data_IF_386235260446
#
_entry.id   IF_386235260446
#
_cell.length_a   1.000
_cell.length_b   1.000
_cell.length_c   1.000
_cell.angle_alpha   90.00
_cell.angle_beta   90.00
_cell.angle_gamma   90.00
#
_symmetry.space_group_name_H-M   'P 1'
#
loop_
_entity.id
_entity.type
_entity.pdbx_description
1 polymer ?
#
# COMPACT_ATOMS: atom_id res chain seq x y z
N UNK A 1 -21.03 -14.80 -5.18
CA UNK A 1 -21.40 -15.19 -3.61
C UNK A 1 -20.73 -13.72 -2.67
N UNK A 2 -21.69 -13.28 -2.42
CA UNK A 2 -21.02 -11.81 -1.69
C UNK A 2 -20.04 -12.55 -0.46
N UNK A 3 -18.88 -11.95 -0.52
CA UNK A 3 -18.10 -12.59 0.81
C UNK A 3 -18.70 -12.08 1.81
N UNK A 4 -18.75 -12.70 2.95
CA UNK A 4 -19.17 -12.66 4.16
C UNK A 4 -18.15 -11.42 4.96
N UNK A 5 -18.25 -11.22 6.19
CA UNK A 5 -17.22 -10.23 6.88
C UNK A 5 -15.76 -11.18 7.60
N UNK A 6 -16.21 -12.24 8.13
CA UNK A 6 -15.49 -13.63 8.08
C UNK A 6 -14.65 -13.78 7.06
N UNK A 7 -15.24 -13.90 5.79
CA UNK A 7 -14.66 -14.17 4.87
C UNK A 7 -13.03 -13.62 4.57
N UNK A 8 -13.69 -11.75 4.31
CA UNK A 8 -12.83 -10.79 4.16
C UNK A 8 -11.60 -11.21 5.11
N UNK A 9 -12.12 -11.25 6.54
CA UNK A 9 -11.33 -11.01 7.39
C UNK A 9 -9.98 -12.07 7.15
N UNK A 10 -10.80 -13.02 7.18
CA UNK A 10 -9.43 -14.58 6.60
C UNK A 10 -8.55 -14.27 5.53
N UNK A 11 -8.95 -13.72 4.39
CA UNK A 11 -8.56 -13.49 2.89
C UNK A 11 -7.33 -12.18 3.77
N UNK A 12 -7.66 -10.71 4.08
CA UNK A 12 -7.17 -9.90 4.45
C UNK A 12 -6.03 -10.84 5.43
N UNK A 13 -6.15 -11.33 6.00
CA UNK A 13 -5.27 -12.29 6.98
C UNK A 13 -4.24 -13.08 6.19
N UNK A 14 -4.44 -13.44 5.19
CA UNK A 14 -4.03 -14.09 4.39
C UNK A 14 -2.98 -13.78 3.10
N UNK A 15 -3.67 -12.34 2.87
CA UNK A 15 -3.23 -11.60 2.00
C UNK A 15 -1.90 -10.91 2.90
N UNK A 16 -1.32 -10.30 3.77
CA UNK A 16 -0.38 -10.04 4.88
C UNK A 16 0.74 -11.12 5.04
N UNK A 17 0.41 -12.60 5.48
CA UNK A 17 1.06 -13.62 5.00
C UNK A 17 1.69 -13.85 3.32
N UNK A 18 0.99 -13.89 2.63
CA UNK A 18 1.57 -13.89 0.82
C UNK A 18 2.48 -12.60 0.79
N UNK A 19 2.15 -11.55 1.02
CA UNK A 19 3.02 -10.13 1.07
C UNK A 19 3.95 -10.42 1.78
N UNK A 20 3.92 -10.65 2.73
CA UNK A 20 5.14 -11.01 3.57
C UNK A 20 6.40 -12.29 3.43
N UNK A 21 5.30 -13.08 3.12
CA UNK A 21 6.92 -14.24 2.16
C UNK A 21 6.74 -13.89 0.91
N UNK A 22 6.45 -13.12 -0.11
CA UNK A 22 6.76 -12.70 -1.08
C UNK A 22 7.95 -11.27 -1.07
N UNK A 23 8.20 -10.65 0.48
CA UNK A 23 9.06 -9.76 0.35
C UNK A 23 8.61 -8.45 0.63
N UNK A 24 7.38 -8.20 0.24
CA UNK A 24 6.46 -6.97 -0.16
C UNK A 24 6.48 -6.21 1.58
N UNK A 25 6.10 -6.97 2.37
CA UNK A 25 5.50 -6.12 3.56
C UNK A 25 7.08 -6.66 4.57
N UNK A 26 7.32 -5.81 5.02
CA UNK A 26 8.51 -5.92 6.38
C UNK A 26 7.24 -5.75 7.41
N UNK A 27 8.47 -5.76 8.59
CA UNK A 27 7.80 -5.55 10.23
C UNK A 27 6.73 -4.68 10.10
N UNK A 28 7.03 -3.53 9.79
CA UNK A 28 5.95 -2.07 9.64
C UNK A 28 5.01 -2.03 8.61
N UNK A 29 5.19 -2.84 7.59
CA UNK A 29 4.48 -2.75 6.81
C UNK A 29 2.58 -3.32 6.46
N UNK A 30 1.92 -2.75 6.35
CA UNK A 30 0.62 -3.09 6.43
C UNK A 30 -0.65 -3.28 5.44
N UNK A 31 -1.77 -3.96 5.46
CA UNK A 31 -2.83 -3.89 4.27
C UNK A 31 -4.09 -3.85 4.64
N UNK A 32 -5.12 -3.46 4.05
CA UNK A 32 -6.10 -3.05 4.75
C UNK A 32 -7.20 -3.34 3.93
N UNK A 33 -8.41 -4.04 3.99
CA UNK A 33 -10.15 -3.85 3.24
C UNK A 33 -10.88 -3.47 3.18
N UNK A 34 -11.66 -2.57 2.71
CA UNK A 34 -12.60 -1.74 2.74
C UNK A 34 -13.51 -2.87 3.39
N UNK A 35 -14.68 -2.48 4.38
CA UNK A 35 -15.85 -3.56 4.74
C UNK A 35 -16.71 -3.97 3.63
N UNK A 36 -17.25 -5.14 3.44
CA UNK A 36 -18.23 -5.63 2.19
C UNK A 36 -19.51 -5.32 1.98
N UNK A 37 -20.10 -4.86 3.44
CA UNK A 37 -21.47 -4.39 3.56
C UNK A 37 -21.37 -2.98 4.17
N UNK A 38 -20.50 -2.44 4.82
CA UNK A 38 -20.38 -0.81 4.83
C UNK A 38 -19.18 0.15 4.48
N UNK A 39 -19.54 0.11 3.27
CA UNK A 39 -18.02 1.00 2.37
C UNK A 39 -17.85 2.07 3.24
N UNK A 40 -17.85 3.02 4.34
CA UNK A 40 -17.75 3.80 5.26
C UNK A 40 -16.83 3.34 6.18
N UNK A 41 -16.06 2.11 6.40
CA UNK A 41 -15.80 1.27 6.76
C UNK A 41 -14.28 0.60 6.68
N UNK A 42 -13.33 0.20 7.10
CA UNK A 42 -12.39 -0.99 6.83
C UNK A 42 -11.75 -1.62 7.86
N UNK A 43 -11.69 -2.70 7.33
CA UNK A 43 -10.24 -3.52 8.28
C UNK A 43 -8.91 -3.12 7.66
N UNK A 44 -8.06 -3.12 9.09
CA UNK A 44 -6.73 -2.97 9.44
C UNK A 44 -6.15 -4.39 10.21
N UNK A 45 -5.18 -4.31 10.16
CA UNK A 45 -4.33 -5.34 11.89
C UNK A 45 -4.02 -4.34 12.65
N UNK A 46 -3.96 -5.03 14.19
CA UNK A 46 -3.07 -4.05 15.04
C UNK A 46 -1.48 -4.12 14.26
N UNK A 47 -0.77 -3.42 15.41
CA UNK A 47 0.27 -3.26 14.82
C UNK A 47 0.91 -4.62 15.35
N UNK A 48 1.06 -5.87 14.06
CA UNK A 48 1.72 -6.80 14.33
C UNK A 48 2.42 -7.29 13.00
N UNK A 49 3.45 -8.18 13.63
CA UNK A 49 4.37 -8.86 12.03
C UNK A 49 3.34 -9.30 11.31
N UNK A 50 3.31 -8.93 10.43
CA UNK A 50 2.87 -9.63 9.01
C UNK A 50 2.36 -10.75 8.64
N UNK A 51 3.68 -11.42 8.83
CA UNK A 51 3.65 -12.91 8.72
C UNK A 51 2.79 -13.80 9.54
N UNK A 52 2.29 -13.24 10.79
CA UNK A 52 1.93 -13.46 12.20
C UNK A 52 0.07 -13.09 12.49
N UNK A 53 -0.42 -12.49 11.63
CA UNK A 53 -1.42 -11.48 11.22
C UNK A 53 -2.48 -12.75 11.08
N UNK A 54 -3.27 -12.87 12.20
CA UNK A 54 -4.66 -13.70 12.36
C UNK A 54 -6.07 -13.14 12.02
N UNK A 55 -7.08 -13.10 12.10
CA UNK A 55 -8.09 -12.96 11.71
C UNK A 55 -8.81 -11.97 13.08
N UNK A 56 -8.40 -12.27 14.34
CA UNK A 56 -8.83 -11.90 15.57
C UNK A 56 -7.79 -10.39 15.59
N UNK A 57 -6.67 -10.36 15.20
CA UNK A 57 -5.65 -8.99 15.16
C UNK A 57 -6.72 -7.98 14.16
N UNK A 58 -7.41 -8.12 13.39
CA UNK A 58 -8.15 -6.98 12.48
C UNK A 58 -9.46 -6.12 13.61
N UNK A 59 -8.70 -4.55 13.52
CA UNK A 59 -9.52 -3.69 13.69
C UNK A 59 -10.76 -3.39 12.95
N UNK A 60 -11.59 -3.00 12.90
CA UNK A 60 -12.72 -2.08 12.10
C UNK A 60 -12.28 -0.82 12.39
N UNK A 61 -12.25 -0.21 11.17
CA UNK A 61 -12.04 1.27 11.38
C UNK A 61 -12.92 1.99 10.45
N UNK A 62 -13.49 3.84 10.87
CA UNK A 62 -14.27 4.26 10.12
C UNK A 62 -13.18 4.83 9.31
N UNK A 63 -13.62 5.70 8.63
CA UNK A 63 -12.87 6.69 7.23
C UNK A 63 -11.89 7.30 7.53
N UNK A 64 -12.78 8.35 9.25
CA UNK A 64 -11.70 8.81 9.80
C UNK A 64 -10.54 8.36 10.88
N UNK A 65 -10.39 6.77 10.63
CA UNK A 65 -9.26 5.89 11.35
C UNK A 65 -9.26 5.50 12.40
N UNK A 66 -10.64 6.00 13.15
CA UNK A 66 -10.96 5.46 14.49
C UNK A 66 -11.90 4.18 14.58
N UNK A 67 -11.26 3.48 15.57
CA UNK A 67 -11.62 2.20 15.53
C UNK A 67 -13.78 2.32 16.10
N UNK A 68 -14.11 1.40 14.81
CA UNK A 68 -15.75 1.48 15.25
C UNK A 68 -16.25 1.20 16.89
N UNK A 69 -15.05 0.23 17.20
CA UNK A 69 -15.81 -0.44 19.08
C UNK A 69 -14.71 -0.07 19.46
N UNK A 70 -14.37 0.39 20.70
CA UNK A 70 -13.27 -0.01 21.53
C UNK A 70 -12.02 -1.37 21.29
N UNK A 71 -11.23 -1.14 21.43
CA UNK A 71 -10.44 -2.03 21.11
C UNK A 71 -9.07 -1.85 21.97
N UNK A 72 -8.61 -3.17 22.65
CA UNK A 72 -6.93 -2.97 23.46
C UNK A 72 -6.39 -2.92 22.87
N UNK A 73 -6.52 -3.25 20.92
CA UNK A 73 -5.10 -3.75 20.65
C UNK A 73 -4.29 -2.76 19.93
N UNK A 74 -2.64 -2.46 20.05
CA UNK A 74 -2.30 -1.19 19.78
C UNK A 74 -2.43 -1.36 17.96
N UNK A 75 -2.87 0.01 17.78
CA UNK A 75 -3.12 0.49 15.97
C UNK A 75 -1.79 0.77 15.62
N UNK A 76 -1.47 0.34 13.73
CA UNK A 76 -0.74 1.03 13.53
C UNK A 76 -0.39 2.58 13.48
N UNK A 77 0.82 3.17 13.48
CA UNK A 77 0.30 4.92 13.71
C UNK A 77 -0.37 5.41 12.35
N UNK A 78 -0.07 4.49 11.37
CA UNK A 78 0.09 5.46 9.62
C UNK A 78 -1.34 5.06 9.32
N UNK A 79 -2.60 4.29 10.10
CA UNK A 79 -3.65 4.28 9.66
C UNK A 79 -4.29 5.07 8.55
N UNK A 80 -3.89 6.34 8.99
CA UNK A 80 -4.67 7.43 8.04
C UNK A 80 -4.19 7.24 6.85
N UNK A 81 -3.15 6.73 6.20
CA UNK A 81 -3.39 6.66 4.78
C UNK A 81 -4.48 5.49 4.45
N UNK A 82 -4.70 4.72 4.98
CA UNK A 82 -5.99 3.54 4.36
C UNK A 82 -7.12 5.01 4.17
N UNK A 83 -6.89 5.32 5.43
CA UNK A 83 -9.12 6.01 5.72
C UNK A 83 -8.96 7.25 4.90
N UNK A 84 -7.55 8.06 4.40
CA UNK A 84 -8.05 9.11 3.81
C UNK A 84 -7.75 8.63 2.07
N UNK A 85 -7.06 7.48 1.65
CA UNK A 85 -7.33 7.23 0.20
C UNK A 85 -8.67 6.14 -0.04
N UNK A 86 -9.01 5.73 1.14
CA UNK A 86 -11.07 5.09 1.22
C UNK A 86 -11.51 6.25 0.73
N UNK A 87 -11.63 7.83 1.64
CA UNK A 87 -12.19 8.88 1.21
C UNK A 87 -12.30 9.17 -0.21
N UNK A 88 -11.11 9.45 -0.78
CA UNK A 88 -10.88 10.01 -2.14
C UNK A 88 -11.08 9.28 -3.25
N UNK A 89 -11.09 7.76 -2.89
CA UNK A 89 -11.61 6.71 -4.00
C UNK A 89 -12.49 5.78 -3.73
N UNK A 90 -13.47 6.03 -3.94
CA UNK A 90 -14.77 5.02 -3.88
C UNK A 90 -14.94 3.71 -4.31
N UNK A 91 -13.67 3.91 -5.91
CA UNK A 91 -13.22 2.70 -6.45
C UNK A 91 -12.43 1.56 -5.76
N UNK A 92 -11.56 2.38 -4.75
CA UNK A 92 -10.31 1.42 -4.10
C UNK A 92 -11.55 0.38 -3.40
N UNK A 93 -11.08 -0.48 -2.87
CA UNK A 93 -11.26 -1.99 -2.07
C UNK A 93 -10.19 -1.92 -0.98
N UNK A 94 -8.83 -2.29 -2.00
CA UNK A 94 -7.56 -2.69 -0.90
C UNK A 94 -6.73 -1.21 -1.18
N UNK A 95 -5.75 -1.49 -0.16
CA UNK A 95 -4.98 -0.74 0.50
C UNK A 95 -3.62 -1.47 1.07
N UNK A 96 -2.37 -0.79 0.42
CA UNK A 96 -1.25 -1.63 1.02
C UNK A 96 -0.07 -0.59 1.00
N UNK A 97 0.44 -0.21 2.43
CA UNK A 97 2.06 0.32 2.58
C UNK A 97 3.06 -0.16 2.88
N UNK A 98 3.81 0.09 2.06
CA UNK A 98 4.92 -1.30 2.37
C UNK A 98 6.67 0.18 2.23
N UNK A 99 7.49 -1.00 2.66
CA UNK A 99 9.10 -0.49 2.50
C UNK A 99 9.76 -1.45 1.84
N UNK A 100 9.62 -2.60 0.56
CA UNK A 100 9.91 -3.47 0.04
C UNK A 100 11.22 -2.94 -0.26
N UNK A 101 12.13 -4.21 0.14
CA UNK A 101 13.54 -3.79 -0.92
C UNK A 101 13.84 -3.45 -1.72
N UNK A 102 13.09 -4.11 -2.61
CA UNK A 102 12.88 -4.26 -4.22
C UNK A 102 12.96 -2.28 -4.71
N UNK A 103 11.70 -1.75 -3.84
CA UNK A 103 11.77 -0.29 -4.45
C UNK A 103 12.55 0.47 -3.90
N UNK A 104 13.66 0.31 -2.71
CA UNK A 104 14.33 0.93 -1.71
C UNK A 104 15.50 1.73 -2.38
N UNK A 105 15.66 0.97 -3.74
CA UNK A 105 16.81 1.62 -4.65
C UNK A 105 16.39 3.15 -5.44
N UNK A 106 15.40 2.76 -5.82
CA UNK A 106 14.73 3.61 -6.91
C UNK A 106 14.17 4.65 -5.97
N UNK A 107 13.93 4.78 -5.04
CA UNK A 107 12.98 6.04 -3.69
C UNK A 107 14.38 6.41 -3.34
N UNK A 108 15.60 5.63 -3.15
CA UNK A 108 16.43 6.96 -2.72
C UNK A 108 17.22 7.15 -3.95
N UNK A 109 17.24 6.83 -4.88
CA UNK A 109 18.13 7.62 -6.07
C UNK A 109 17.02 8.54 -6.29
N UNK A 110 15.78 8.12 -6.15
CA UNK A 110 14.51 9.57 -6.85
C UNK A 110 14.38 9.11 -8.22
N UNK A 111 14.67 7.94 -8.80
CA UNK A 111 14.39 7.12 -10.21
C UNK A 111 12.71 6.95 -9.88
N UNK A 112 12.06 7.19 -11.53
CA UNK A 112 10.74 6.68 -11.55
C UNK A 112 11.04 5.20 -11.49
N UNK A 113 9.93 4.79 -11.05
CA UNK A 113 9.17 3.34 -11.48
C UNK A 113 8.93 3.18 -13.18
N UNK A 114 9.44 2.27 -13.60
CA UNK A 114 9.34 2.38 -15.23
C UNK A 114 8.77 0.53 -15.62
N UNK A 115 7.94 -0.02 -15.72
CA UNK A 115 7.89 -1.40 -16.51
C UNK A 115 8.86 -1.68 -17.64
N UNK A 116 9.42 -2.63 -17.48
CA UNK A 116 10.47 -3.22 -17.65
C UNK A 116 9.99 -4.81 -18.16
N UNK A 117 9.13 -5.24 -17.32
CA UNK A 117 8.73 -7.12 -17.78
C UNK A 117 6.79 -6.97 -17.72
N UNK A 118 6.24 -7.21 -18.72
CA UNK A 118 5.48 -7.84 -18.94
C UNK A 118 4.50 -7.40 -17.79
N UNK A 119 4.52 -8.21 -16.45
CA UNK A 119 3.46 -8.12 -15.33
C UNK A 119 4.02 -6.99 -15.01
N UNK A 120 5.23 -5.83 -14.41
CA UNK A 120 5.82 -4.91 -13.98
C UNK A 120 4.69 -3.25 -14.66
N UNK A 121 3.87 -3.58 -15.64
CA UNK A 121 2.84 -2.96 -15.96
C UNK A 121 1.53 -3.10 -14.77
N UNK A 122 1.52 -3.62 -14.47
CA UNK A 122 0.43 -3.61 -13.06
C UNK A 122 0.70 -2.24 -11.84
N UNK A 123 2.25 -1.96 -11.94
CA UNK A 123 2.32 -0.61 -11.43
C UNK A 123 1.95 0.62 -11.54
N UNK A 124 1.35 0.17 -13.17
CA UNK A 124 1.43 1.57 -13.23
C UNK A 124 2.91 2.48 -14.42
N UNK A 125 2.22 3.37 -15.45
CA UNK A 125 3.65 4.01 -15.94
C UNK A 125 3.84 5.40 -14.90
N UNK A 126 4.89 5.34 -14.80
CA UNK A 126 5.11 6.57 -14.31
C UNK A 126 4.61 7.11 -12.64
N UNK A 127 4.34 6.01 -11.83
CA UNK A 127 3.44 6.40 -10.89
C UNK A 127 3.69 7.44 -10.04
N UNK A 128 3.07 8.29 -9.20
CA UNK A 128 3.26 9.60 -9.01
C UNK A 128 4.56 9.81 -7.79
N UNK A 129 4.81 10.92 -7.84
CA UNK A 129 5.19 11.23 -6.25
C UNK A 129 4.99 11.77 -5.26
N UNK A 130 4.83 11.68 -3.78
CA UNK A 130 5.12 12.29 -3.03
C UNK A 130 5.78 12.87 -2.22
N UNK A 131 6.40 13.56 -1.63
CA UNK A 131 7.30 14.40 -0.95
C UNK A 131 6.36 14.92 0.45
N UNK A 132 6.40 14.37 1.61
CA UNK A 132 5.94 15.34 2.61
C UNK A 132 6.43 16.33 2.67
N UNK A 133 7.82 16.68 3.02
CA UNK A 133 8.48 17.69 3.29
C UNK A 133 7.69 19.25 2.45
N UNK A 134 7.87 18.46 0.81
CA UNK A 134 7.29 19.06 0.29
C UNK A 134 5.68 20.29 0.37
N UNK A 135 5.16 19.73 1.43
CA UNK A 135 3.82 20.29 2.00
C UNK A 135 3.75 20.38 3.94
N UNK A 136 4.67 19.82 4.26
CA UNK A 136 4.52 19.93 5.47
C UNK A 136 5.82 20.26 6.20
N UNK A 137 6.67 20.27 5.68
CA UNK A 137 8.22 21.14 6.15
C UNK A 137 8.62 19.48 6.57
N UNK A 138 10.32 19.81 7.75
CA UNK A 138 10.69 18.86 8.18
C UNK A 138 10.02 18.02 9.28
N UNK A 139 9.96 16.78 9.19
CA UNK A 139 9.14 15.37 9.79
C UNK A 139 10.09 14.12 9.66
N UNK A 140 9.47 13.62 10.31
CA UNK A 140 9.70 12.48 11.01
C UNK A 140 9.45 11.70 10.15
N UNK A 141 9.32 11.67 8.50
CA UNK A 141 8.34 11.05 7.35
C UNK A 141 7.61 10.01 7.71
N UNK A 142 6.67 9.92 9.20
CA UNK A 142 5.19 8.82 9.88
C UNK A 142 4.09 9.50 9.01
N UNK A 143 3.62 9.32 8.53
CA UNK A 143 2.09 9.63 8.24
C UNK A 143 0.64 9.49 8.77
N UNK A 144 0.76 10.29 10.13
CA UNK A 144 0.19 9.78 11.27
C UNK A 144 -0.66 11.30 11.58
N UNK A 145 -0.75 11.95 10.40
CA UNK A 145 -2.12 12.51 10.74
C UNK A 145 -3.40 12.91 9.45
N UNK A 146 -4.42 13.12 9.73
CA UNK A 146 -5.72 12.82 8.55
C UNK A 146 -5.04 14.09 7.08
N UNK A 147 -4.47 15.34 7.51
CA UNK A 147 -4.18 16.13 6.62
C UNK A 147 -2.93 15.44 5.49
N UNK A 148 -1.75 14.81 6.23
CA UNK A 148 -0.47 14.17 5.89
C UNK A 148 -0.95 12.86 4.71
N UNK A 149 -2.22 12.20 5.29
CA UNK A 149 -3.00 11.20 4.67
C UNK A 149 -3.86 11.69 3.28
N UNK A 150 -4.52 12.73 3.83
CA UNK A 150 -5.35 13.54 2.61
C UNK A 150 -4.35 13.50 0.97
N UNK A 151 -3.11 14.60 1.65
CA UNK A 151 -2.33 14.88 0.81
C UNK A 151 -1.39 13.94 0.16
N UNK A 152 -1.47 12.95 0.85
CA UNK A 152 -0.67 11.15 -0.07
C UNK A 152 -1.77 10.92 -1.08
N UNK A 153 -3.24 10.95 -0.21
CA UNK A 153 -3.96 10.34 -1.00
C UNK A 153 -4.60 11.42 -2.65
N UNK A 154 -4.46 13.00 -2.53
CA UNK A 154 -4.61 13.38 -3.53
C UNK A 154 -3.02 13.07 -4.22
N UNK A 155 -2.07 13.11 -4.12
CA UNK A 155 -0.86 12.69 -4.97
C UNK A 155 -0.86 11.61 -5.67
N UNK A 156 -1.69 10.62 -5.33
CA UNK A 156 -2.24 9.01 -5.75
C UNK A 156 -2.96 9.46 -7.21
N UNK A 157 -4.14 10.53 -6.91
CA UNK A 157 -5.17 10.72 -7.73
C UNK A 157 -5.58 9.46 -8.37
N UNK A 158 -5.74 9.21 -9.81
CA UNK A 158 -6.75 8.17 -10.31
C UNK A 158 -5.16 6.98 -10.31
N UNK A 159 -4.27 6.86 -9.85
CA UNK A 159 -3.39 6.07 -9.99
C UNK A 159 -3.47 5.22 -8.76
N UNK A 160 -3.05 3.80 -9.37
CA UNK A 160 -2.66 2.45 -7.81
C UNK A 160 -1.96 2.71 -7.40
N UNK A 161 -0.57 2.97 -7.25
CA UNK A 161 0.44 3.32 -6.81
C UNK A 161 0.91 4.61 -6.82
N UNK A 162 1.36 5.38 -5.75
CA UNK A 162 2.48 6.50 -5.43
C UNK A 162 3.61 5.62 -4.48
N UNK A 163 4.60 6.25 -4.99
CA UNK A 163 6.26 6.51 -4.88
C UNK A 163 6.24 7.84 -3.47
N UNK A 164 6.45 7.16 -2.27
CA UNK A 164 6.95 8.10 -1.15
C UNK A 164 7.96 8.59 -0.75
N UNK A 165 8.62 9.49 -1.31
CA UNK A 165 10.18 10.19 -1.05
C UNK A 165 10.76 9.85 0.17
N UNK A 166 11.68 8.84 0.26
CA UNK A 166 12.61 8.43 1.57
C UNK A 166 11.48 7.87 2.21
N UNK A 167 10.63 7.39 1.78
CA UNK A 167 9.83 6.38 2.81
C UNK A 167 9.83 5.00 2.17
N UNK A 168 8.65 4.81 1.31
CA UNK A 168 7.99 3.46 0.77
C UNK A 168 6.93 3.55 -0.35
N UNK A 169 6.27 2.98 -0.39
CA UNK A 169 5.84 2.88 -1.87
C UNK A 169 3.67 2.77 -0.76
N UNK A 170 2.85 3.13 -1.66
CA UNK A 170 1.74 3.11 -0.97
C UNK A 170 1.03 2.42 -2.56
N UNK A 171 0.05 1.48 -2.25
CA UNK A 171 -0.67 0.38 -3.50
C UNK A 171 -1.69 0.61 -3.51
N UNK A 172 -2.82 0.94 -4.07
CA UNK A 172 -4.25 0.54 -3.77
C UNK A 172 -4.70 -0.91 -5.00
N UNK A 173 -5.99 -1.26 -5.16
CA UNK A 173 -6.47 -2.31 -5.40
C UNK A 173 -7.80 -2.26 -5.44
N UNK A 174 -8.38 -2.74 -6.74
CA UNK A 174 -9.97 -3.47 -6.60
C UNK A 174 -10.42 -4.25 -5.37
N UNK A 175 -9.64 -5.06 -5.09
CA UNK A 175 -10.07 -5.98 -4.32
C UNK A 175 -8.06 -6.76 -3.85
N UNK A 176 -8.46 -7.28 -2.67
CA UNK A 176 -7.38 -8.14 -2.40
C UNK A 176 -6.19 -8.79 -3.14
N UNK A 177 -7.22 -9.79 -3.97
CA UNK A 177 -6.00 -10.23 -4.79
C UNK A 177 -5.56 -9.30 -6.33
N UNK A 178 -6.20 -8.18 -6.80
CA UNK A 178 -5.48 -7.22 -7.19
C UNK A 178 -4.34 -6.57 -6.71
N UNK A 179 -4.40 -6.07 -5.33
CA UNK A 179 -3.46 -5.56 -4.53
C UNK A 179 -2.35 -6.44 -4.26
N UNK A 180 -2.56 -7.53 -4.25
CA UNK A 180 -1.77 -8.05 -3.99
C UNK A 180 -0.58 -8.77 -5.08
N UNK A 181 -1.49 -8.93 -6.14
CA UNK A 181 -0.86 -8.90 -7.69
C UNK A 181 -0.05 -7.82 -7.97
N UNK A 182 -0.45 -6.50 -7.87
CA UNK A 182 0.19 -5.43 -7.85
C UNK A 182 1.43 -5.25 -7.32
N UNK A 183 1.48 -5.65 -5.96
CA UNK A 183 2.46 -5.80 -4.59
C UNK A 183 3.08 -6.03 -5.14
N UNK A 184 3.47 -7.70 -5.58
CA UNK A 184 4.09 -8.53 -5.56
C UNK A 184 4.77 -8.42 -7.14
N UNK A 185 3.76 -7.88 -8.34
CA UNK A 185 4.76 -7.57 -9.28
C UNK A 185 5.27 -6.31 -9.27
N UNK A 186 4.86 -5.60 -9.04
CA UNK A 186 5.68 -4.41 -8.89
C UNK A 186 6.72 -4.01 -8.24
N UNK A 187 7.21 -5.24 -7.14
CA UNK A 187 8.48 -4.97 -6.31
C UNK A 187 9.43 -6.18 -7.48
N UNK A 188 8.70 -7.07 -7.88
CA UNK A 188 9.64 -7.83 -9.08
C UNK A 188 10.27 -7.01 -10.21
N UNK A 189 9.26 -5.85 -10.75
CA UNK A 189 9.85 -4.88 -11.68
C UNK A 189 10.99 -4.20 -11.07
N UNK A 190 10.76 -3.24 -10.35
CA UNK A 190 11.62 -2.77 -9.50
C UNK A 190 12.77 -3.66 -9.06
N UNK A 191 12.28 -4.73 -8.55
CA UNK A 191 14.18 -5.17 -8.90
C UNK A 191 14.77 -5.69 -9.86
N UNK A 192 14.13 -6.08 -11.06
CA UNK A 192 14.66 -6.27 -12.67
C UNK A 192 15.16 -4.49 -13.01
N UNK A 193 14.29 -3.61 -12.74
CA UNK A 193 14.83 -2.52 -13.37
C UNK A 193 15.81 -1.98 -12.74
N UNK A 194 16.18 -2.06 -11.19
CA UNK A 194 17.53 -1.66 -10.46
C UNK A 194 18.41 -2.85 -10.85
N UNK A 195 18.47 -3.76 -11.35
CA UNK A 195 19.56 -4.99 -11.77
C UNK A 195 20.27 -4.41 -12.48
N UNK A 196 19.30 -3.86 -14.28
CA UNK A 196 19.36 -3.99 -15.42
C UNK A 196 20.06 -2.84 -15.21
N UNK A 197 19.89 -1.62 -15.05
CA UNK A 197 20.77 -0.57 -14.89
C UNK A 197 22.39 -1.32 -14.50
N UNK A 198 22.59 -1.82 -14.35
CA UNK A 198 24.12 -2.74 -13.74
C UNK A 198 24.74 -3.08 -14.90
N UNK A 199 23.93 -3.69 -15.63
CA UNK A 199 24.38 -3.89 -17.76
C UNK A 199 24.27 -3.02 -18.23
N UNK A 200 23.56 -1.73 -18.05
CA UNK A 200 23.41 -1.01 -19.17
C UNK A 200 21.85 0.15 -18.73
N UNK A 201 21.30 0.80 -20.01
CA UNK A 201 20.02 1.42 -19.74
C UNK A 201 18.69 0.44 -20.02
N UNK A 202 18.04 0.20 -18.42
CA UNK A 202 16.86 -0.48 -18.92
C UNK A 202 15.60 0.08 -20.25
N UNK A 203 15.22 -0.94 -20.85
CA UNK A 203 14.46 -0.82 -22.14
C UNK A 203 13.30 -0.73 -21.11
N UNK A 204 12.30 0.41 -21.39
CA UNK A 204 11.21 0.22 -20.58
C UNK A 204 10.29 -0.09 -21.77
N UNK A 205 9.16 -0.87 -21.14
CA UNK A 205 7.72 -1.52 -21.94
C UNK A 205 7.60 -0.30 -22.55
N UNK A 206 6.98 -0.08 -24.25
CA UNK A 206 5.79 0.67 -24.65
C UNK A 206 4.27 1.03 -23.79
N UNK A 207 3.60 2.03 -23.80
CA UNK A 207 2.08 2.37 -23.77
C UNK A 207 1.11 1.22 -23.70
N UNK A 208 1.07 1.01 -25.35
CA UNK A 208 0.23 0.41 -26.58
C UNK A 208 -0.21 -1.10 -26.26
#
# INVERSE_FOLDING_TARGET
>A
MNSTVDDIKYELALAYRILANEGVLDTFGHVSVRHPENPEHYFLSRSRAPELVEPDDLIEYDLDSEPVSPSNLPPYSERVIHGEIYKARPDVMAVCHHHAAAFMPLIVAQEDYTPVVHLGSVGGYNPPWWDQRASFGDTNYLVVKPEEGGSLAEALGDHMMVMMNRHGVTVAGTNLCDLAFRCVYSCRNAEFQTQATQHGEADPLSKG
#
